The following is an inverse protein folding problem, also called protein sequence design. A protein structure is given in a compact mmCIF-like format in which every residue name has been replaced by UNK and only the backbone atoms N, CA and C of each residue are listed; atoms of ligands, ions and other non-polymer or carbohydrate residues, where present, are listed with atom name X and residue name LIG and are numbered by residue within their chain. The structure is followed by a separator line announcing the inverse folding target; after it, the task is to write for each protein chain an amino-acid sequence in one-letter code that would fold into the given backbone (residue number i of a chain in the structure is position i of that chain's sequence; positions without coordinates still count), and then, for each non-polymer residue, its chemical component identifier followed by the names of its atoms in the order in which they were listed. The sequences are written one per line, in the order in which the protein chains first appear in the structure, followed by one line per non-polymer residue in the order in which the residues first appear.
data_IF_077529316030
#
_entry.id   IF_077529316030
#
_cell.length_a   1.000
_cell.length_b   1.000
_cell.length_c   1.000
_cell.angle_alpha   90.00
_cell.angle_beta   90.00
_cell.angle_gamma   90.00
#
_symmetry.space_group_name_H-M   'P 1'
#
loop_
_entity.id
_entity.type
_entity.pdbx_description
1 polymer ?
#
# COMPACT_ATOMS: atom_id res chain seq x y z
N UNK A 1 21.10 -20.19 5.88
CA UNK A 1 19.76 -21.22 6.60
C UNK A 1 18.56 -20.16 7.11
N UNK A 2 18.03 -20.97 6.62
CA UNK A 2 16.22 -19.70 6.87
C UNK A 2 16.06 -20.60 8.39
N UNK A 3 15.86 -19.54 9.51
CA UNK A 3 15.42 -19.82 10.84
C UNK A 3 13.95 -20.42 10.79
N UNK A 4 13.53 -21.88 10.35
CA UNK A 4 12.19 -22.10 10.33
C UNK A 4 11.71 -21.90 11.63
N UNK A 5 10.50 -21.34 11.65
CA UNK A 5 9.84 -21.50 13.58
C UNK A 5 8.99 -21.97 12.90
N UNK A 6 8.75 -23.16 13.68
CA UNK A 6 7.47 -24.08 13.52
C UNK A 6 6.33 -23.45 13.80
N UNK A 7 5.43 -23.52 12.63
CA UNK A 7 3.86 -22.83 13.15
C UNK A 7 2.78 -23.51 13.90
N UNK A 8 2.65 -23.09 14.98
CA UNK A 8 1.38 -23.35 15.77
C UNK A 8 0.06 -22.49 16.05
N UNK A 9 -0.86 -22.69 15.82
CA UNK A 9 -2.41 -22.23 16.01
C UNK A 9 -2.33 -21.30 17.07
N UNK A 10 -1.59 -22.73 18.53
CA UNK A 10 -1.98 -22.13 19.71
C UNK A 10 -0.58 -21.30 20.18
N UNK A 11 0.13 -20.51 19.38
CA UNK A 11 1.10 -19.55 19.51
C UNK A 11 0.09 -18.56 20.29
N UNK A 12 0.66 -17.83 21.71
CA UNK A 12 0.13 -16.65 22.38
C UNK A 12 0.05 -15.49 21.38
N UNK A 13 1.46 -15.47 20.65
CA UNK A 13 1.63 -14.01 20.25
C UNK A 13 0.43 -14.06 18.80
N UNK A 14 0.12 -15.32 17.94
CA UNK A 14 -0.90 -15.42 16.88
C UNK A 14 -2.48 -14.92 17.57
N UNK A 15 -2.33 -15.63 18.70
CA UNK A 15 -3.56 -15.40 19.48
C UNK A 15 -3.72 -13.94 19.99
N UNK A 16 -2.91 -13.10 20.51
CA UNK A 16 -3.15 -11.79 20.29
C UNK A 16 -2.82 -11.22 19.08
N UNK A 17 -2.63 -11.18 18.28
CA UNK A 17 -2.43 -10.62 16.69
C UNK A 17 -4.19 -10.79 16.47
N UNK A 18 -4.43 -11.79 16.31
CA UNK A 18 -6.00 -12.39 15.95
C UNK A 18 -6.82 -11.35 16.82
N UNK A 19 -6.84 -11.17 17.84
CA UNK A 19 -7.67 -10.65 19.02
C UNK A 19 -7.68 -8.91 18.88
N UNK A 20 -6.42 -8.68 18.11
CA UNK A 20 -6.05 -7.02 17.75
C UNK A 20 -7.08 -6.74 16.66
N UNK A 21 -6.42 -8.07 15.45
CA UNK A 21 -7.11 -7.48 14.39
C UNK A 21 -8.86 -7.86 13.95
N UNK A 22 -9.09 -8.23 15.35
CA UNK A 22 -10.60 -8.74 15.12
C UNK A 22 -11.31 -7.49 16.28
N UNK A 23 -10.63 -6.55 17.14
CA UNK A 23 -11.45 -5.66 17.11
C UNK A 23 -10.71 -4.60 16.40
N UNK A 24 -10.14 -4.42 15.39
CA UNK A 24 -9.93 -3.70 14.32
C UNK A 24 -10.86 -3.46 12.81
N UNK A 25 -10.76 -5.08 12.62
CA UNK A 25 -11.53 -5.23 11.48
C UNK A 25 -13.26 -6.65 11.41
N UNK A 26 -13.69 -5.82 10.66
CA UNK A 26 -14.56 -7.28 10.91
C UNK A 26 -14.31 -8.48 9.83
N UNK A 27 -14.36 -9.68 10.39
CA UNK A 27 -13.93 -10.97 9.67
C UNK A 27 -13.96 -10.70 8.36
N UNK A 28 -15.03 -10.48 7.72
CA UNK A 28 -15.50 -9.91 6.12
C UNK A 28 -13.56 -9.37 5.47
N UNK A 29 -14.01 -8.22 6.47
CA UNK A 29 -13.14 -7.76 5.79
C UNK A 29 -11.54 -7.89 6.08
N UNK A 30 -11.20 -8.64 7.23
CA UNK A 30 -9.84 -9.26 7.39
C UNK A 30 -9.51 -10.69 5.95
N UNK A 31 -10.77 -11.04 5.91
CA UNK A 31 -10.78 -12.28 4.59
C UNK A 31 -10.32 -11.32 3.36
N UNK A 32 -11.27 -10.27 3.01
CA UNK A 32 -10.88 -8.85 2.17
C UNK A 32 -9.80 -9.05 1.73
N UNK A 33 -9.23 -8.17 3.04
CA UNK A 33 -8.18 -7.34 3.21
C UNK A 33 -6.94 -8.97 2.46
N UNK A 34 -6.82 -9.98 3.33
CA UNK A 34 -5.83 -10.89 3.00
C UNK A 34 -5.68 -11.10 1.70
N UNK A 35 -6.90 -11.59 0.62
CA UNK A 35 -7.13 -12.31 -0.57
C UNK A 35 -6.74 -10.87 -1.40
N UNK A 36 -6.59 -9.76 -1.25
CA UNK A 36 -6.41 -8.77 -2.32
C UNK A 36 -4.83 -8.77 -1.81
N UNK A 37 -4.26 -8.44 -0.54
CA UNK A 37 -2.93 -8.57 -0.48
C UNK A 37 -1.99 -10.07 -1.34
N UNK A 38 -2.78 -11.08 -1.14
CA UNK A 38 -2.40 -12.46 -2.03
C UNK A 38 -1.95 -12.23 -3.35
N UNK A 39 -3.60 -11.11 -3.97
CA UNK A 39 -3.54 -10.92 -5.18
C UNK A 39 -2.28 -10.15 -6.10
N UNK A 40 -1.38 -8.75 -4.95
CA UNK A 40 -0.58 -8.25 -4.71
C UNK A 40 0.48 -9.12 -5.34
N UNK A 41 0.85 -9.65 -3.87
CA UNK A 41 2.17 -10.30 -4.26
C UNK A 41 2.20 -11.68 -5.32
N UNK A 42 1.36 -11.96 -5.68
CA UNK A 42 1.08 -13.26 -6.69
C UNK A 42 1.33 -12.24 -8.24
N UNK A 43 1.65 -10.91 -8.57
CA UNK A 43 1.76 -10.27 -9.67
C UNK A 43 0.98 -10.26 -10.64
N UNK A 44 0.45 -11.45 -10.84
CA UNK A 44 -0.51 -11.66 -11.79
C UNK A 44 -1.83 -11.28 -11.68
N UNK A 45 -1.84 -9.79 -12.14
CA UNK A 45 -3.11 -9.11 -12.23
C UNK A 45 -3.53 -8.76 -13.50
N UNK A 46 -4.93 -8.72 -13.92
CA UNK A 46 -5.58 -8.03 -15.14
C UNK A 46 -6.22 -6.72 -14.98
N UNK A 47 -5.99 -6.62 -13.86
CA UNK A 47 -6.52 -5.27 -13.13
C UNK A 47 -5.71 -4.31 -12.95
N UNK A 48 -5.64 -2.94 -12.52
CA UNK A 48 -5.16 -2.41 -11.65
C UNK A 48 -5.96 -2.10 -10.19
N UNK A 49 -5.56 -3.27 -9.16
CA UNK A 49 -6.56 -2.60 -7.82
C UNK A 49 -5.50 -1.55 -6.80
N UNK A 50 -6.07 -1.07 -6.46
CA UNK A 50 -5.89 -0.21 -5.62
C UNK A 50 -6.82 -0.38 -4.08
N UNK A 51 -6.11 -0.07 -2.82
CA UNK A 51 -6.78 -0.64 -1.55
C UNK A 51 -6.56 0.63 -1.16
N UNK A 52 -8.16 1.28 -1.13
CA UNK A 52 -8.01 2.40 0.30
C UNK A 52 -8.53 1.94 1.59
N UNK A 53 -7.65 2.46 2.31
CA UNK A 53 -7.97 2.26 3.83
C UNK A 53 -8.44 3.45 4.89
N UNK A 54 -9.72 3.69 5.30
CA UNK A 54 -10.46 4.39 5.62
C UNK A 54 -11.21 4.55 6.67
N UNK A 55 -10.87 5.56 7.87
CA UNK A 55 -11.22 5.08 8.88
C UNK A 55 -10.79 5.28 9.76
N UNK A 56 -10.66 5.02 11.39
CA UNK A 56 -9.48 5.29 12.13
C UNK A 56 -8.36 5.29 12.23
N UNK A 57 -7.68 6.13 12.60
CA UNK A 57 -6.44 6.81 12.29
C UNK A 57 -5.48 5.63 13.04
N UNK A 58 -5.72 5.76 14.22
CA UNK A 58 -4.76 4.57 14.61
C UNK A 58 -5.05 3.24 14.62
N UNK A 59 -6.06 2.68 14.22
CA UNK A 59 -7.00 1.65 13.70
C UNK A 59 -5.25 1.01 12.52
N UNK A 60 -5.30 1.97 11.54
CA UNK A 60 -4.95 2.32 10.29
C UNK A 60 -3.31 2.29 10.34
N UNK A 61 -2.66 2.92 11.31
CA UNK A 61 -1.35 3.28 11.93
C UNK A 61 -1.08 2.06 12.15
N UNK A 62 -1.61 1.15 12.99
CA UNK A 62 -1.38 -0.01 13.38
C UNK A 62 -1.69 -1.16 12.17
N UNK A 63 -2.39 -1.49 11.17
CA UNK A 63 -2.00 -2.59 10.21
C UNK A 63 -1.01 -1.99 9.28
N UNK A 64 -1.30 -0.68 9.13
CA UNK A 64 0.14 -0.28 7.68
C UNK A 64 1.07 -0.60 8.97
N UNK A 65 1.79 -0.32 9.97
CA UNK A 65 3.15 -0.95 11.07
C UNK A 65 3.16 -2.43 10.75
N UNK A 66 1.96 -3.42 10.92
CA UNK A 66 1.76 -5.03 10.72
C UNK A 66 2.15 -4.90 9.64
N UNK A 67 1.49 -4.31 8.16
CA UNK A 67 2.05 -4.98 6.67
C UNK A 67 3.42 -4.52 6.70
N UNK A 68 4.00 -3.24 6.97
CA UNK A 68 5.44 -2.83 6.94
C UNK A 68 6.40 -3.92 7.71
N UNK A 69 6.37 -4.58 8.58
CA UNK A 69 6.81 -5.34 9.19
C UNK A 69 6.42 -6.89 8.93
N UNK A 70 5.56 -7.10 8.31
CA UNK A 70 5.49 -8.75 7.89
C UNK A 70 5.79 -8.61 6.10
N UNK A 71 5.75 -7.94 5.37
CA UNK A 71 6.35 -8.45 4.25
C UNK A 71 7.84 -7.52 4.08
N UNK A 72 8.06 -6.29 5.09
CA UNK A 72 9.53 -6.03 4.34
C UNK A 72 10.10 -5.32 3.20
N UNK A 73 11.21 -5.84 2.66
CA UNK A 73 11.43 -5.61 1.69
C UNK A 73 10.46 -5.24 0.02
N UNK A 74 9.32 -6.19 0.49
CA UNK A 74 8.34 -6.35 -0.54
C UNK A 74 7.52 -4.96 -0.57
N UNK A 75 7.40 -4.23 0.11
CA UNK A 75 6.74 -3.29 0.70
C UNK A 75 7.52 -1.98 0.56
N UNK A 76 7.35 -0.91 0.27
CA UNK A 76 7.79 0.64 0.58
C UNK A 76 6.43 1.52 0.70
N UNK A 77 7.03 2.24 1.53
CA UNK A 77 6.15 3.89 1.90
C UNK A 77 6.76 4.69 0.79
N UNK A 78 5.94 5.20 0.26
CA UNK A 78 5.74 6.63 -0.84
C UNK A 78 5.12 7.73 -0.12
N UNK A 79 5.89 9.10 -0.68
CA UNK A 79 5.60 10.36 -0.39
C UNK A 79 3.67 10.46 -0.98
N UNK A 80 3.42 11.15 0.04
CA UNK A 80 1.78 11.56 -0.28
C UNK A 80 1.71 12.38 -1.73
N UNK A 81 3.00 13.38 -2.02
CA UNK A 81 3.43 14.15 -3.04
C UNK A 81 2.94 13.35 -4.32
N UNK A 82 3.65 11.89 -4.71
CA UNK A 82 3.10 11.32 -5.62
C UNK A 82 1.69 11.50 -6.31
N UNK A 83 0.94 10.91 -5.45
CA UNK A 83 -0.79 11.38 -5.66
C UNK A 83 -1.52 12.84 -6.00
N UNK A 84 -1.13 13.95 -4.55
CA UNK A 84 -1.66 15.36 -5.46
C UNK A 84 -1.66 15.99 -6.53
N UNK A 85 -2.87 16.99 -6.66
CA UNK A 85 -2.74 17.24 -8.25
C UNK A 85 -1.66 18.16 -8.34
N UNK A 86 -1.01 18.90 -7.49
CA UNK A 86 -0.53 20.13 -8.09
C UNK A 86 1.40 19.52 -7.87
N UNK A 87 1.66 18.47 -7.97
CA UNK A 87 2.92 17.88 -8.16
C UNK A 87 2.57 17.99 -9.57
N UNK A 88 4.33 19.04 -9.98
CA UNK A 88 4.84 18.62 -11.50
C UNK A 88 5.82 17.91 -11.72
N UNK A 89 5.42 16.55 -10.83
CA UNK A 89 6.82 16.15 -10.25
C UNK A 89 7.09 14.51 -10.48
N UNK A 90 6.37 13.81 -11.52
CA UNK A 90 6.89 12.41 -11.88
C UNK A 90 7.86 12.19 -12.97
N UNK A 91 8.69 13.16 -13.32
CA UNK A 91 10.02 12.93 -13.92
C UNK A 91 10.99 13.39 -13.07
N UNK A 92 11.79 12.51 -12.45
CA UNK A 92 12.58 12.54 -11.35
C UNK A 92 12.62 12.40 -9.95
N UNK A 93 11.80 11.28 -9.56
CA UNK A 93 12.03 11.53 -8.08
C UNK A 93 12.45 10.52 -7.97
N UNK A 94 13.80 10.52 -6.89
CA UNK A 94 14.43 9.20 -5.94
C UNK A 94 13.60 8.08 -4.96
N UNK A 95 12.47 8.53 -5.32
CA UNK A 95 11.42 6.98 -4.02
C UNK A 95 10.54 6.32 -4.82
N UNK A 96 10.66 7.25 -6.08
CA UNK A 96 10.00 6.26 -7.86
C UNK A 96 11.15 4.84 -8.27
N UNK A 97 12.22 5.48 -7.65
CA UNK A 97 13.66 4.64 -7.89
C UNK A 97 13.59 3.49 -6.62
N UNK A 98 12.73 3.52 -5.58
CA UNK A 98 13.12 2.65 -3.97
C UNK A 98 11.70 1.66 -4.57
N UNK A 99 10.86 2.13 -5.76
CA UNK A 99 9.57 1.32 -5.89
C UNK A 99 10.13 -0.46 -6.85
N UNK A 100 11.39 0.40 -7.43
CA UNK A 100 11.94 -0.81 -8.30
C UNK A 100 12.15 -2.35 -7.59
N UNK A 101 11.24 -3.53 -7.79
CA UNK A 101 11.37 -4.77 -7.19
C UNK A 101 10.69 -4.36 -6.35
N UNK A 102 9.41 -3.79 -5.90
CA UNK A 102 8.69 -4.00 -4.71
C UNK A 102 6.86 -4.31 -5.42
N UNK A 103 6.38 -5.24 -4.69
CA UNK A 103 5.25 -5.47 -4.74
C UNK A 103 4.33 -4.56 -4.73
N UNK A 104 3.94 -3.59 -3.29
CA UNK A 104 3.20 -2.91 -2.86
C UNK A 104 4.05 -1.45 -2.08
N UNK A 105 3.28 -0.50 -2.54
CA UNK A 105 3.64 0.87 -2.02
C UNK A 105 2.47 1.28 -1.24
N UNK A 106 3.06 2.06 -0.11
CA UNK A 106 2.00 2.64 0.77
C UNK A 106 1.91 3.79 0.81
N UNK A 107 0.98 4.68 0.66
CA UNK A 107 1.18 5.87 0.60
C UNK A 107 -0.34 6.79 1.93
N UNK A 108 0.30 7.45 3.00
CA UNK A 108 -0.59 7.53 3.88
C UNK A 108 -0.82 9.26 3.30
N UNK A 109 -2.50 9.65 3.23
CA UNK A 109 -2.63 10.85 3.15
C UNK A 109 -2.89 11.61 4.43
N UNK A 110 -2.24 12.48 4.58
CA UNK A 110 -2.67 13.35 5.54
C UNK A 110 -4.04 14.46 5.48
N UNK A 111 -5.15 14.61 6.33
CA UNK A 111 -5.87 16.16 6.26
C UNK A 111 -5.22 16.95 6.29
N UNK A 112 -5.74 17.58 4.81
CA UNK A 112 -5.22 19.13 4.39
C UNK A 112 -4.42 19.04 3.01
N UNK A 113 -4.43 17.70 2.17
CA UNK A 113 -4.27 17.19 1.09
C UNK A 113 -4.96 18.09 -0.20
N UNK A 114 -4.74 18.75 -0.35
CA UNK A 114 -5.70 19.47 -1.66
C UNK A 114 -5.65 18.55 -2.91
N UNK A 115 -6.78 18.30 -2.80
CA UNK A 115 -7.36 17.35 -3.96
C UNK A 115 -6.46 15.71 -4.10
N UNK A 116 -6.61 14.53 -3.96
CA UNK A 116 -6.23 13.38 -4.32
C UNK A 116 -6.02 13.44 -5.46
N UNK A 117 -5.17 13.05 -6.91
CA UNK A 117 -5.36 13.08 -8.25
C UNK A 117 -5.51 11.13 -8.17
N UNK A 118 -6.61 10.96 -9.24
CA UNK A 118 -7.39 9.63 -9.55
C UNK A 118 -6.31 9.37 -10.80
N UNK A 119 -6.08 10.33 -11.14
CA UNK A 119 -5.25 10.50 -13.20
C UNK A 119 -3.70 10.03 -12.24
N UNK A 120 -3.28 10.32 -11.41
CA UNK A 120 -1.82 9.86 -11.12
C UNK A 120 -1.67 8.68 -10.50
N UNK A 121 -2.76 8.28 -9.58
CA UNK A 121 -2.89 6.84 -9.13
C UNK A 121 -2.92 6.26 -10.25
N UNK A 122 -3.82 6.41 -11.33
CA UNK A 122 -3.94 5.63 -12.51
C UNK A 122 -2.21 4.70 -13.18
N UNK A 123 -1.86 6.33 -13.49
CA UNK A 123 -0.57 6.38 -13.97
C UNK A 123 0.37 5.25 -13.19
N UNK A 124 0.23 5.34 -11.60
CA UNK A 124 1.50 4.70 -10.92
C UNK A 124 1.23 3.10 -10.79
N UNK A 125 -0.28 2.73 -11.09
CA UNK A 125 -0.41 1.47 -11.02
C UNK A 125 -0.75 1.08 -12.64
N UNK A 126 -0.90 1.51 -13.66
CA UNK A 126 -0.79 1.10 -14.51
C UNK A 126 0.74 0.67 -15.12
N UNK A 127 1.27 0.54 -14.25
CA UNK A 127 2.88 -0.47 -14.79
C UNK A 127 3.59 -0.14 -15.91
N UNK A 128 3.37 1.45 -16.49
CA UNK A 128 3.97 1.84 -17.30
C UNK A 128 5.56 1.92 -17.65
N UNK A 129 6.17 2.29 -18.70
CA UNK A 129 7.69 2.15 -18.42
C UNK A 129 8.09 3.82 -17.51
N UNK A 130 8.74 3.54 -16.32
CA UNK A 130 8.58 4.94 -15.61
C UNK A 130 10.30 4.93 -15.64
N UNK A 131 10.84 6.55 -16.26
CA UNK A 131 11.77 7.05 -15.62
C UNK A 131 12.16 7.37 -14.04
N UNK A 132 13.44 6.68 -13.87
CA UNK A 132 13.63 6.73 -12.60
C UNK A 132 15.06 7.43 -12.43
N UNK A 133 15.42 8.02 -11.70
CA UNK A 133 16.75 8.59 -11.35
C UNK A 133 17.10 8.27 -9.61
N UNK A 134 17.91 7.55 -8.59
CA UNK A 134 18.17 7.70 -7.63
C UNK A 134 19.26 8.61 -7.85
N UNK A 135 19.33 9.19 -6.85
CA UNK A 135 20.28 10.25 -6.11
C UNK A 135 21.86 10.10 -6.40
N UNK A 136 22.40 11.37 -7.45
CA UNK A 136 24.30 10.91 -8.00
C UNK A 136 24.21 9.87 -8.61
N UNK A 137 22.74 9.15 -9.22
CA UNK A 137 22.84 7.95 -10.13
C UNK A 137 22.60 8.82 -11.67
N UNK A 138 22.97 7.64 -12.68
CA UNK A 138 22.18 7.67 -13.91
C UNK A 138 20.80 7.33 -14.00
N UNK A 139 19.52 8.39 -14.48
CA UNK A 139 18.76 7.64 -15.03
C UNK A 139 18.62 5.92 -15.21
N UNK A 140 17.26 5.83 -14.91
CA UNK A 140 17.19 4.16 -15.29
C UNK A 140 15.59 3.98 -15.87
N UNK A 141 15.37 3.56 -16.90
CA UNK A 141 13.99 2.80 -17.02
C UNK A 141 13.53 1.50 -16.22
N UNK A 142 12.31 1.41 -15.71
CA UNK A 142 11.40 -0.14 -15.67
C UNK A 142 10.58 0.25 -15.27
N UNK A 143 9.79 -1.08 -15.54
CA UNK A 143 7.93 -1.24 -15.60
C UNK A 143 8.31 -1.79 -13.76
N UNK A 144 7.29 -0.58 -13.59
CA UNK A 144 6.75 -1.18 -11.99
C UNK A 144 5.55 -2.03 -11.85
N UNK A 145 6.23 -3.09 -10.88
CA UNK A 145 5.23 -4.09 -10.43
C UNK A 145 4.34 -3.79 -9.08
N UNK A 146 3.95 -2.53 -9.01
CA UNK A 146 3.81 -2.15 -7.77
C UNK A 146 1.86 -2.02 -7.59
N UNK A 147 1.21 -2.62 -6.46
CA UNK A 147 0.17 -2.34 -6.35
C UNK A 147 -0.24 -1.42 -5.28
N UNK A 148 -0.88 -0.13 -4.80
CA UNK A 148 -1.11 0.29 -3.77
C UNK A 148 -1.98 0.32 -3.25
N UNK A 149 -1.58 0.83 -1.78
CA UNK A 149 -2.26 0.75 -0.11
C UNK A 149 -2.51 2.41 -0.43
N UNK A 150 -3.64 3.06 0.01
CA UNK A 150 -4.04 4.25 0.10
C UNK A 150 -4.38 4.59 1.71
N UNK A 151 -3.76 5.32 2.51
CA UNK A 151 -4.56 5.32 3.67
C UNK A 151 -5.07 6.93 3.68
N UNK A 152 -6.35 6.80 4.42
CA UNK A 152 -6.99 8.12 4.23
C UNK A 152 -7.90 8.41 5.19
N UNK A 153 -7.84 9.69 6.13
CA UNK A 153 -9.40 9.82 7.35
C UNK A 153 -10.00 10.32 6.31
N UNK A 154 -10.13 10.80 5.06
CA UNK A 154 -11.32 11.29 4.30
C UNK A 154 -11.85 10.06 3.52
N UNK A 155 -13.16 10.28 3.70
CA UNK A 155 -14.18 8.95 2.69
C UNK A 155 -14.05 9.80 1.28
N UNK A 156 -13.21 8.74 0.50
CA UNK A 156 -13.04 9.02 -1.07
C UNK A 156 -14.12 8.28 -1.79
N UNK A 157 -15.24 9.56 -1.89
CA UNK A 157 -16.22 8.27 -2.81
C UNK A 157 -16.34 8.69 -4.24
N UNK A 158 -15.36 7.71 -5.26
CA UNK A 158 -15.84 7.32 -6.29
C UNK A 158 -15.71 6.01 -7.02
N UNK A 159 -16.64 6.18 -8.23
CA UNK A 159 -16.88 4.62 -8.91
C UNK A 159 -16.03 3.58 -9.34
N UNK A 160 -14.54 3.60 -8.91
CA UNK A 160 -13.82 3.10 -9.25
C UNK A 160 -12.56 2.41 -7.79
N UNK A 161 -13.04 3.09 -6.57
CA UNK A 161 -12.42 2.97 -5.36
C UNK A 161 -13.06 1.48 -4.53
N UNK A 162 -11.76 0.77 -4.34
CA UNK A 162 -12.86 -0.35 -3.25
C UNK A 162 -12.03 0.56 -2.06
N UNK A 163 -12.91 1.30 -1.50
CA UNK A 163 -13.39 1.99 -0.19
C UNK A 163 -13.30 0.78 0.96
N UNK A 164 -11.91 0.60 1.62
CA UNK A 164 -12.33 -0.39 2.73
C UNK A 164 -12.17 0.68 4.26
N UNK A 165 -13.42 0.41 5.01
CA UNK A 165 -13.78 1.60 6.13
C UNK A 165 -13.31 0.57 7.49
N UNK A 166 -12.12 0.53 7.90
CA UNK A 166 -11.90 -0.11 9.42
C UNK A 166 -12.86 0.92 10.41
N UNK A 167 -13.62 0.30 11.03
CA UNK A 167 -14.60 0.56 12.37
C UNK A 167 -13.78 1.10 13.54
N UNK A 168 -13.99 2.37 13.92
CA UNK A 168 -14.35 2.36 15.28
C UNK A 168 -15.74 3.03 15.30
#
# INVERSE_FOLDING_TARGET
QYNYIEYSFDNHILLQLKDILDEILDHDYLVFMIKTLRSFLNGHQKHNCYLFLIGDRHARKILIQLLVESLGEYLQKLPQDLINCDSSFIALNPELALTRGKRIGVIEVVENSENISLAKINELANREMIIARKYYNQPFEFKPQLDLIISSDIAIDKKNCVVFKPFL
#
